data_IF_644592191706
#
_entry.id   IF_644592191706
#
_cell.length_a   1.000
_cell.length_b   1.000
_cell.length_c   1.000
_cell.angle_alpha   90.00
_cell.angle_beta   90.00
_cell.angle_gamma   90.00
#
_symmetry.space_group_name_H-M   'P 1'
#
loop_
_entity.id
_entity.type
_entity.pdbx_description
1 polymer ?
#
# COMPACT_ATOMS: atom_id res chain seq x y z
N UNK A 1 -31.72 0.42 -14.31
CA UNK A 1 -31.27 1.13 -15.43
C UNK A 1 -31.59 2.53 -14.34
N UNK A 2 -30.25 3.12 -14.22
CA UNK A 2 -29.72 4.44 -13.77
C UNK A 2 -29.16 4.67 -15.01
N UNK A 3 -30.12 5.97 -15.86
CA UNK A 3 -29.57 6.54 -16.78
C UNK A 3 -28.56 7.50 -15.70
N UNK A 4 -27.25 7.75 -15.76
CA UNK A 4 -26.61 9.30 -15.31
C UNK A 4 -26.72 9.70 -16.93
N UNK A 5 -27.55 10.81 -16.98
CA UNK A 5 -26.76 12.28 -18.14
C UNK A 5 -26.40 12.45 -17.62
N UNK A 6 -25.03 12.38 -18.43
CA UNK A 6 -23.55 12.95 -18.06
C UNK A 6 -23.55 14.39 -18.84
N UNK A 7 -24.19 15.23 -17.55
CA UNK A 7 -23.91 17.14 -17.78
C UNK A 7 -22.07 16.90 -18.03
N UNK A 8 -21.25 16.75 -19.33
CA UNK A 8 -19.69 17.61 -20.26
C UNK A 8 -19.37 17.94 -19.50
N UNK A 9 -19.81 18.52 -18.63
CA UNK A 9 -19.43 20.00 -17.90
C UNK A 9 -19.59 20.22 -16.16
N UNK A 10 -18.68 19.50 -15.61
CA UNK A 10 -17.77 19.86 -14.35
C UNK A 10 -16.10 20.35 -14.98
N UNK A 11 -16.50 21.61 -14.53
CA UNK A 11 -14.98 22.33 -14.48
C UNK A 11 -13.87 22.14 -13.61
N UNK A 12 -13.26 20.57 -13.86
CA UNK A 12 -11.95 20.55 -13.23
C UNK A 12 -11.16 21.06 -14.08
N UNK A 13 -10.60 22.08 -13.37
CA UNK A 13 -9.36 22.86 -13.74
C UNK A 13 -8.57 21.86 -14.69
N UNK A 14 -8.71 22.44 -15.99
CA UNK A 14 -7.27 22.59 -17.01
C UNK A 14 -7.15 20.89 -17.42
N UNK A 15 -7.55 19.88 -17.21
CA UNK A 15 -6.56 18.54 -17.22
C UNK A 15 -8.13 17.56 -18.22
N UNK A 16 -7.92 17.73 -19.02
CA UNK A 16 -8.71 16.56 -20.01
C UNK A 16 -8.33 15.07 -19.79
N UNK A 17 -8.86 14.87 -18.79
CA UNK A 17 -8.49 13.57 -17.99
C UNK A 17 -9.23 12.79 -19.52
N UNK A 18 -9.29 11.69 -20.12
CA UNK A 18 -9.70 11.27 -21.20
C UNK A 18 -10.05 9.47 -20.11
N UNK A 19 -11.00 10.02 -19.58
CA UNK A 19 -11.64 9.02 -18.58
C UNK A 19 -12.40 7.84 -19.52
N UNK A 20 -11.78 6.65 -20.07
CA UNK A 20 -12.41 5.02 -20.47
C UNK A 20 -13.53 4.98 -19.52
N UNK A 21 -14.68 5.39 -19.45
CA UNK A 21 -15.43 4.70 -18.28
C UNK A 21 -15.40 3.24 -18.34
N UNK A 22 -14.69 2.95 -17.38
CA UNK A 22 -14.71 1.56 -16.75
C UNK A 22 -16.00 1.02 -16.23
N UNK A 23 -16.96 0.88 -17.04
CA UNK A 23 -18.33 0.03 -15.90
C UNK A 23 -17.94 -0.68 -14.81
N UNK A 24 -17.47 -0.47 -13.55
CA UNK A 24 -17.47 -1.05 -12.95
C UNK A 24 -19.44 -1.67 -12.18
N UNK A 25 -19.16 -3.30 -12.12
CA UNK A 25 -20.26 -4.01 -11.85
C UNK A 25 -20.58 -4.01 -10.52
N UNK A 26 -21.50 -3.42 -10.26
CA UNK A 26 -21.77 -3.88 -8.41
C UNK A 26 -23.02 -2.70 -7.58
N UNK A 27 -22.94 -2.84 -6.53
CA UNK A 27 -24.30 -1.71 -6.28
C UNK A 27 -23.24 -0.48 -5.74
N UNK A 28 -23.86 0.69 -6.15
CA UNK A 28 -23.90 2.06 -6.08
C UNK A 28 -23.40 2.07 -4.35
N UNK A 29 -22.08 2.62 -3.73
CA UNK A 29 -21.97 3.39 -2.79
C UNK A 29 -22.26 4.33 -2.20
N UNK A 30 -23.10 4.17 -1.35
CA UNK A 30 -24.06 5.18 -0.63
C UNK A 30 -23.24 6.06 0.19
N UNK A 31 -23.87 7.06 0.91
CA UNK A 31 -23.44 7.84 2.37
C UNK A 31 -23.63 6.97 3.15
N UNK A 32 -24.42 6.25 3.53
CA UNK A 32 -24.35 5.60 4.55
C UNK A 32 -23.27 4.06 5.02
N UNK A 33 -23.14 3.96 3.81
CA UNK A 33 -22.04 2.78 3.56
C UNK A 33 -20.68 3.70 3.61
N UNK A 34 -20.47 4.70 3.45
CA UNK A 34 -19.50 5.59 3.74
C UNK A 34 -19.34 5.84 5.66
N UNK A 35 -20.16 5.94 5.98
CA UNK A 35 -20.40 6.61 7.23
C UNK A 35 -20.20 4.87 8.11
N UNK A 36 -20.86 4.35 7.62
CA UNK A 36 -20.60 2.50 8.32
C UNK A 36 -18.98 2.32 8.29
N UNK A 37 -18.46 2.73 7.21
CA UNK A 37 -16.96 2.15 6.87
C UNK A 37 -15.56 3.42 7.51
N UNK A 38 -16.49 4.06 8.63
CA UNK A 38 -15.46 5.18 8.95
C UNK A 38 -15.74 4.94 10.23
N UNK A 39 -16.79 4.52 11.07
CA UNK A 39 -17.02 4.07 12.47
C UNK A 39 -16.65 3.42 13.34
N UNK A 40 -15.49 2.57 12.73
CA UNK A 40 -14.84 1.98 13.48
C UNK A 40 -13.73 2.42 13.65
N UNK A 41 -13.53 2.87 15.24
CA UNK A 41 -12.21 3.07 15.63
C UNK A 41 -11.10 1.98 16.81
N UNK A 42 -11.69 0.78 16.55
CA UNK A 42 -11.07 -0.08 17.01
C UNK A 42 -9.71 -0.63 16.40
N UNK A 43 -8.51 -0.50 17.13
CA UNK A 43 -7.73 -0.98 16.14
C UNK A 43 -7.21 -2.61 16.27
N UNK A 44 -6.68 -3.05 15.10
CA UNK A 44 -6.64 -4.30 15.14
C UNK A 44 -5.54 -4.94 15.63
N UNK A 45 -5.45 -5.50 16.65
CA UNK A 45 -4.08 -6.00 17.46
C UNK A 45 -3.26 -6.59 16.50
N UNK A 46 -3.60 -7.71 15.33
CA UNK A 46 -2.77 -7.79 14.64
C UNK A 46 -2.30 -7.38 13.39
N UNK A 47 -2.79 -6.02 13.42
CA UNK A 47 -2.03 -5.11 12.66
C UNK A 47 -1.23 -4.52 13.02
N UNK A 48 -1.06 -4.17 14.15
CA UNK A 48 -0.41 -3.28 15.25
C UNK A 48 1.08 -4.10 15.42
N UNK A 49 0.52 -5.24 15.48
CA UNK A 49 1.95 -6.97 15.96
C UNK A 49 3.33 -6.81 14.56
N UNK A 50 2.27 -6.88 13.47
CA UNK A 50 2.86 -6.88 11.75
C UNK A 50 3.68 -5.99 11.69
N UNK A 51 2.48 -4.29 12.03
CA UNK A 51 3.48 -3.50 11.71
C UNK A 51 4.64 -2.99 12.66
N UNK A 52 4.46 -3.45 13.74
CA UNK A 52 5.84 -3.19 15.30
C UNK A 52 7.01 -4.18 14.76
N UNK A 53 6.79 -5.23 14.37
CA UNK A 53 7.58 -6.57 13.69
C UNK A 53 8.71 -6.05 12.28
N UNK A 54 7.88 -5.30 11.16
CA UNK A 54 8.73 -5.07 10.31
C UNK A 54 9.58 -3.39 10.31
N UNK A 55 9.02 -2.78 11.38
CA UNK A 55 9.14 -1.51 11.58
C UNK A 55 10.98 -1.24 11.25
N UNK A 56 12.06 -1.68 12.30
CA UNK A 56 13.14 -1.86 12.76
C UNK A 56 13.95 -1.99 11.15
N UNK A 57 13.24 -3.22 10.20
CA UNK A 57 14.00 -2.85 8.76
C UNK A 57 13.27 -1.64 7.86
N UNK A 58 12.13 -1.54 8.20
CA UNK A 58 11.71 0.33 7.60
C UNK A 58 12.49 1.11 7.98
N UNK A 59 12.79 1.08 9.18
CA UNK A 59 14.07 2.52 9.86
C UNK A 59 15.02 2.03 8.95
N UNK A 60 16.05 0.94 8.86
CA UNK A 60 16.52 0.55 8.05
C UNK A 60 17.13 1.52 6.13
N UNK A 61 15.52 1.26 6.22
CA UNK A 61 15.46 1.74 4.52
C UNK A 61 14.62 3.28 4.52
N UNK A 62 15.10 4.00 5.54
CA UNK A 62 14.62 5.52 5.36
C UNK A 62 13.18 5.41 5.67
N UNK A 63 12.46 4.42 5.83
CA UNK A 63 10.63 4.61 5.71
C UNK A 63 10.27 4.32 6.76
N UNK A 64 10.63 4.10 8.34
CA UNK A 64 9.89 3.82 9.56
C UNK A 64 8.67 4.56 9.42
N UNK A 65 8.03 3.81 9.94
CA UNK A 65 6.41 3.92 10.18
C UNK A 65 6.61 4.83 11.55
N UNK A 66 5.56 6.49 11.39
CA UNK A 66 4.82 7.27 12.28
C UNK A 66 3.46 6.68 12.54
N UNK A 67 3.58 6.84 13.86
CA UNK A 67 2.11 7.01 14.89
C UNK A 67 1.09 6.92 13.99
N UNK A 68 1.09 8.50 13.68
CA UNK A 68 0.09 8.61 12.59
C UNK A 68 -0.04 8.03 11.37
N UNK A 69 1.23 7.74 10.58
CA UNK A 69 0.53 6.63 9.67
C UNK A 69 0.12 4.96 9.77
N UNK A 70 0.93 4.60 11.02
CA UNK A 70 0.21 3.11 11.33
C UNK A 70 -1.33 3.38 12.12
N UNK A 71 -1.87 4.33 12.79
CA UNK A 71 -3.31 4.91 13.10
C UNK A 71 -4.07 4.50 11.59
N UNK A 72 -3.82 5.16 10.83
CA UNK A 72 -3.98 5.42 9.50
C UNK A 72 -4.69 4.00 8.74
N UNK A 73 -3.17 3.02 8.77
CA UNK A 73 -3.16 2.01 8.36
C UNK A 73 -4.31 1.26 8.94
N UNK A 74 -4.11 1.16 10.50
CA UNK A 74 -4.79 0.22 11.31
C UNK A 74 -6.37 0.67 11.01
N UNK A 75 -6.80 1.91 11.01
CA UNK A 75 -8.21 2.28 10.99
C UNK A 75 -8.46 1.99 9.10
N UNK A 76 -7.80 2.11 8.38
CA UNK A 76 -8.36 1.44 6.92
C UNK A 76 -8.77 0.20 7.56
N UNK A 77 -7.87 -0.90 7.88
CA UNK A 77 -7.90 -2.53 8.17
C UNK A 77 -9.09 -2.32 8.65
N UNK A 78 -9.42 -1.88 10.11
CA UNK A 78 -10.61 -2.33 10.80
C UNK A 78 -12.08 -1.64 10.12
N UNK A 79 -12.24 -0.98 9.34
CA UNK A 79 -12.86 -0.28 8.22
C UNK A 79 -13.16 -0.93 7.24
N UNK A 80 -12.09 -1.77 6.81
CA UNK A 80 -12.53 -2.97 5.11
C UNK A 80 -13.60 -3.39 5.59
N UNK A 81 -14.54 -3.20 5.00
CA UNK A 81 -15.77 -4.04 4.67
C UNK A 81 -15.81 -5.43 3.96
N UNK A 82 -15.89 -6.31 5.07
CA UNK A 82 -15.56 -8.03 5.17
C UNK A 82 -15.52 -8.54 3.67
N UNK A 83 -16.27 -8.34 3.05
CA UNK A 83 -17.18 -8.46 1.91
C UNK A 83 -16.82 -8.13 0.82
N UNK A 84 -15.76 -7.03 0.95
CA UNK A 84 -15.04 -6.59 -0.19
C UNK A 84 -13.34 -6.92 -0.29
N UNK A 85 -13.04 -6.34 1.30
CA UNK A 85 -11.80 -6.80 1.85
C UNK A 85 -11.26 -7.25 2.78
N UNK A 86 -10.58 -9.23 2.52
CA UNK A 86 -9.70 -9.56 3.96
C UNK A 86 -8.85 -8.62 5.00
N UNK A 87 -8.62 -9.02 5.89
CA UNK A 87 -7.43 -8.03 6.52
C UNK A 87 -6.28 -8.16 5.54
N UNK A 88 -5.48 -9.59 5.64
CA UNK A 88 -4.26 -9.45 5.01
C UNK A 88 -4.29 -8.57 3.34
N UNK A 89 -5.22 -8.62 2.56
CA UNK A 89 -5.67 -7.90 1.32
C UNK A 89 -5.78 -6.58 1.78
N UNK A 90 -6.29 -5.96 2.55
CA UNK A 90 -5.94 -4.81 3.20
C UNK A 90 -5.08 -4.70 3.55
N UNK A 91 -4.05 -5.34 4.73
CA UNK A 91 -2.90 -4.67 4.41
C UNK A 91 -2.03 -4.93 3.55
N UNK A 92 -2.26 -5.84 2.46
CA UNK A 92 -1.41 -5.60 1.25
C UNK A 92 -1.95 -4.30 0.28
N UNK A 93 -2.91 -3.46 0.16
CA UNK A 93 -3.40 -2.30 -0.09
C UNK A 93 -2.42 -0.97 0.37
N UNK A 94 -2.19 -1.39 1.57
CA UNK A 94 -1.86 -0.36 2.65
C UNK A 94 -0.18 -0.30 2.71
N UNK A 95 -0.12 -1.53 2.39
CA UNK A 95 1.77 -1.35 2.44
C UNK A 95 1.91 -0.98 1.08
N UNK A 96 1.36 -1.50 -0.22
CA UNK A 96 1.55 -0.89 -1.00
C UNK A 96 1.63 0.75 -1.45
N UNK A 97 0.44 1.20 -0.99
CA UNK A 97 0.00 2.78 -1.15
C UNK A 97 0.91 3.49 -0.26
N UNK A 98 1.03 3.22 1.21
CA UNK A 98 1.78 4.27 2.15
C UNK A 98 3.04 4.14 1.97
N UNK A 99 3.60 2.65 2.22
CA UNK A 99 5.13 2.76 2.17
C UNK A 99 5.77 1.84 1.11
N UNK A 100 5.88 0.97 0.16
CA UNK A 100 6.69 0.79 -0.81
C UNK A 100 6.51 2.25 -1.44
N UNK A 101 6.31 3.23 -1.84
CA UNK A 101 6.47 4.00 -2.31
C UNK A 101 7.58 5.30 -1.64
N UNK A 102 7.81 4.80 -0.58
CA UNK A 102 8.91 5.77 0.56
C UNK A 102 10.13 4.90 0.91
N UNK A 103 10.29 3.45 -0.15
CA UNK A 103 11.25 2.97 0.13
C UNK A 103 12.39 3.93 -0.82
N UNK A 104 13.24 3.69 -0.06
CA UNK A 104 14.82 4.64 -0.82
C UNK A 104 15.81 4.24 -0.05
N UNK A 105 16.92 4.46 -1.04
CA UNK A 105 18.01 4.81 -0.92
C UNK A 105 18.61 2.86 -0.87
N UNK A 106 18.30 2.10 -1.36
CA UNK A 106 19.18 0.62 -1.53
C UNK A 106 20.24 0.42 -2.05
N UNK A 107 21.31 1.35 -2.28
CA UNK A 107 22.49 1.76 -2.65
C UNK A 107 23.14 1.88 -1.37
N UNK A 108 22.85 2.16 -0.37
CA UNK A 108 23.23 2.31 0.96
C UNK A 108 23.75 0.69 1.77
N UNK A 109 25.03 0.49 2.65
CA UNK A 109 25.16 -0.62 3.38
C UNK A 109 24.42 -1.22 4.14
N UNK A 110 23.88 -2.57 4.03
CA UNK A 110 22.15 -3.43 4.50
C UNK A 110 21.49 -3.05 4.61
N UNK A 111 20.89 -2.30 2.94
CA UNK A 111 19.57 -1.55 2.62
C UNK A 111 18.93 -3.02 2.10
N UNK A 112 20.04 -3.57 1.59
CA UNK A 112 19.24 -4.80 0.70
C UNK A 112 18.92 -6.19 1.63
N UNK A 113 19.92 -6.19 2.54
CA UNK A 113 19.94 -7.39 3.46
C UNK A 113 18.44 -6.99 4.53
N UNK A 114 18.19 -5.57 4.88
CA UNK A 114 16.77 -5.06 5.52
C UNK A 114 15.92 -5.55 4.39
N UNK A 115 16.17 -5.19 3.21
CA UNK A 115 14.86 -5.54 2.08
C UNK A 115 14.42 -7.16 1.68
N UNK A 116 15.02 -7.96 2.18
CA UNK A 116 15.29 -9.10 2.19
C UNK A 116 14.50 -9.42 3.66
N UNK A 117 15.15 -8.96 4.72
CA UNK A 117 14.63 -9.61 5.83
C UNK A 117 12.83 -9.17 6.10
N UNK A 118 12.99 -7.59 5.60
CA UNK A 118 11.50 -6.76 5.49
C UNK A 118 10.31 -7.77 4.92
N UNK A 119 11.21 -8.69 3.76
CA UNK A 119 10.12 -9.43 2.72
C UNK A 119 9.96 -10.67 3.52
N UNK A 120 10.70 -11.36 4.03
CA UNK A 120 10.43 -12.70 4.55
C UNK A 120 9.67 -12.49 6.17
N UNK A 121 9.71 -11.44 6.95
CA UNK A 121 8.94 -11.14 7.77
C UNK A 121 7.49 -10.95 7.09
N UNK A 122 7.21 -10.04 6.97
CA UNK A 122 5.82 -10.20 5.88
C UNK A 122 5.61 -11.30 5.05
N UNK A 123 6.27 -12.13 4.33
CA UNK A 123 5.94 -13.44 4.10
C UNK A 123 5.40 -14.27 5.46
N UNK A 124 6.40 -14.36 6.52
CA UNK A 124 5.79 -15.17 7.85
C UNK A 124 4.59 -14.92 8.36
N UNK A 125 4.16 -13.34 8.41
CA UNK A 125 3.10 -13.11 9.47
C UNK A 125 1.76 -12.56 8.57
N UNK A 126 1.89 -12.20 7.31
CA UNK A 126 0.68 -11.97 6.38
C UNK A 126 0.80 -12.65 4.96
N UNK A 127 -0.19 -12.93 4.04
CA UNK A 127 -0.73 -12.84 2.98
C UNK A 127 -0.39 -11.85 2.20
N UNK A 128 0.38 -11.18 1.85
CA UNK A 128 0.50 -9.72 1.03
C UNK A 128 1.17 -10.27 -0.21
N UNK A 129 0.95 -10.86 -1.26
CA UNK A 129 1.54 -11.11 -2.37
C UNK A 129 2.43 -10.00 -2.98
N UNK A 130 0.85 -8.82 -3.68
CA UNK A 130 1.49 -8.08 -4.49
C UNK A 130 2.73 -7.16 -3.60
N UNK A 131 2.45 -6.84 -2.47
CA UNK A 131 3.53 -6.60 -1.69
C UNK A 131 4.99 -7.30 -1.58
N UNK A 132 4.86 -8.20 -1.79
CA UNK A 132 5.92 -9.35 -1.44
C UNK A 132 7.04 -8.97 -3.17
N UNK A 133 5.65 -9.50 -4.01
CA UNK A 133 6.24 -9.33 -5.88
C UNK A 133 6.96 -7.90 -6.05
N UNK A 134 6.37 -6.69 -5.75
CA UNK A 134 7.03 -5.19 -5.46
C UNK A 134 8.26 -5.65 -4.48
N UNK A 135 8.33 -5.94 -3.52
CA UNK A 135 9.88 -5.59 -2.91
C UNK A 135 10.86 -6.75 -3.69
N UNK A 136 10.31 -7.78 -4.06
CA UNK A 136 11.35 -9.00 -5.07
C UNK A 136 12.28 -7.79 -6.43
N UNK A 137 11.05 -6.86 -6.86
CA UNK A 137 11.16 -6.26 -8.33
C UNK A 137 11.95 -5.09 -7.71
N UNK A 138 11.64 -4.69 -6.83
CA UNK A 138 12.70 -3.32 -6.02
C UNK A 138 13.83 -3.98 -5.70
N UNK A 139 14.31 -5.01 -5.20
CA UNK A 139 15.60 -5.47 -5.06
C UNK A 139 16.20 -6.32 -5.97
N UNK A 140 15.93 -6.53 -7.30
CA UNK A 140 16.04 -6.65 -8.73
C UNK A 140 16.44 -5.46 -9.48
N UNK A 141 15.69 -4.94 -9.19
CA UNK A 141 16.26 -3.66 -10.02
C UNK A 141 17.35 -2.81 -9.50
N UNK A 142 17.46 -2.71 -8.02
CA UNK A 142 18.88 -2.09 -7.27
C UNK A 142 20.08 -3.07 -7.90
N UNK A 143 20.06 -4.60 -7.29
CA UNK A 143 21.26 -4.95 -7.72
C UNK A 143 21.63 -5.05 -9.55
N UNK A 144 20.72 -5.36 -10.37
CA UNK A 144 20.94 -4.49 -11.56
C UNK A 144 21.63 -3.38 -11.86
N UNK A 145 21.16 -2.09 -10.81
CA UNK A 145 21.88 -0.81 -11.06
C UNK A 145 23.19 -1.15 -10.38
N UNK A 146 23.81 -1.57 -9.36
CA UNK A 146 24.80 -1.50 -8.49
C UNK A 146 25.60 -2.14 -9.66
N UNK A 147 25.35 -3.58 -10.71
CA UNK A 147 26.21 -4.05 -11.91
C UNK A 147 27.02 -3.28 -12.44
N UNK A 148 25.54 -2.14 -12.83
CA UNK A 148 26.40 -0.71 -13.96
C UNK A 148 27.32 0.37 -13.64
N UNK A 149 27.25 0.61 -11.72
CA UNK A 149 28.34 1.71 -11.52
C UNK A 149 29.72 0.98 -11.20
N UNK A 150 30.24 -0.52 -11.11
CA UNK A 150 31.12 -1.23 -10.83
C UNK A 150 31.96 -1.33 -12.23
N UNK A 151 31.50 -0.76 -13.43
CA UNK A 151 32.00 -1.03 -14.90
C UNK A 151 33.14 -0.03 -15.29
N UNK A 152 33.25 1.34 -14.69
CA UNK A 152 34.31 2.23 -15.09
C UNK A 152 35.54 1.93 -14.01
N UNK A 153 36.50 1.40 -14.48
CA UNK A 153 38.11 1.50 -14.12
C UNK A 153 38.91 2.01 -15.45
#
# INVERSE_FOLDING_TARGET
LIEFVVDEHLPVLGMSAQTGARVVEGPAVLQADRDRWTRNTNVPARAIEILGEIQPELSVLGCGITHRRQTSICRFIANAPEGLCGFDQALDMQLRQRILPQIRGLYRPGALDALARLAEKLGKASDVPRTLQSLARLESDARASDDMFLGEE
#
